data_IF_540239741198
#
_entry.id   IF_540239741198
#
_cell.length_a   1.000
_cell.length_b   1.000
_cell.length_c   1.000
_cell.angle_alpha   90.00
_cell.angle_beta   90.00
_cell.angle_gamma   90.00
#
_symmetry.space_group_name_H-M   'P 1'
#
loop_
_entity.id
_entity.type
_entity.pdbx_description
1 polymer ?
#
# COMPACT_ATOMS: atom_id res chain seq x y z
N UNK A 1 -16.80 15.81 15.01
CA UNK A 1 -16.32 16.83 15.00
C UNK A 1 -14.61 17.57 15.08
N UNK A 2 -13.93 17.41 14.24
CA UNK A 2 -12.60 17.51 14.50
C UNK A 2 -11.78 18.53 14.50
N UNK A 3 -12.06 18.87 16.30
CA UNK A 3 -11.14 19.84 16.34
C UNK A 3 -9.32 20.30 16.05
N UNK A 4 -9.66 21.43 14.91
CA UNK A 4 -7.88 21.69 13.94
C UNK A 4 -7.63 22.72 15.15
N UNK A 5 -6.66 22.14 15.93
CA UNK A 5 -5.51 22.66 16.85
C UNK A 5 -4.89 23.51 16.12
N UNK A 6 -4.30 24.33 15.69
CA UNK A 6 -3.45 25.09 15.37
C UNK A 6 -2.29 25.12 15.93
N UNK A 7 -1.21 24.17 15.53
CA UNK A 7 0.15 23.45 15.76
C UNK A 7 0.74 24.80 14.84
N UNK A 8 1.89 25.04 15.82
CA UNK A 8 2.48 26.04 15.16
C UNK A 8 3.56 25.37 13.36
N UNK A 9 3.26 23.63 13.11
CA UNK A 9 3.52 23.71 12.21
C UNK A 9 2.83 22.83 11.20
N UNK A 10 1.45 23.75 10.98
CA UNK A 10 0.89 23.65 10.20
C UNK A 10 0.72 24.35 9.32
N UNK A 11 0.82 24.02 7.75
CA UNK A 11 0.94 24.97 6.39
C UNK A 11 -0.10 24.87 5.84
N UNK A 12 -1.14 25.68 6.03
CA UNK A 12 -2.30 25.81 5.46
C UNK A 12 -3.33 25.02 6.16
N UNK A 13 -4.00 23.38 5.15
CA UNK A 13 -4.79 22.57 5.57
C UNK A 13 -3.67 21.36 6.18
N UNK A 14 -2.79 21.15 5.65
CA UNK A 14 -1.53 20.34 6.12
C UNK A 14 -1.32 20.16 7.32
N UNK A 15 -0.75 19.05 7.98
CA UNK A 15 -0.16 18.59 9.21
C UNK A 15 1.19 17.97 8.98
N UNK A 16 2.30 19.02 9.10
CA UNK A 16 3.30 17.68 8.73
C UNK A 16 4.01 17.68 9.95
N UNK A 17 3.62 17.32 10.98
CA UNK A 17 4.34 16.99 12.56
C UNK A 17 4.45 15.14 12.04
N UNK A 18 5.86 15.28 13.08
CA UNK A 18 6.29 13.80 13.10
C UNK A 18 6.84 13.92 14.26
N UNK A 19 6.07 12.18 15.30
CA UNK A 19 6.61 12.50 16.79
C UNK A 19 8.21 12.36 17.05
N UNK A 20 8.67 13.04 17.07
CA UNK A 20 10.01 13.57 18.01
C UNK A 20 10.67 12.32 18.75
N UNK A 21 9.73 11.51 19.64
CA UNK A 21 10.70 10.64 20.21
C UNK A 21 10.95 8.97 19.70
N UNK A 22 9.92 9.31 18.36
CA UNK A 22 10.46 7.92 17.44
C UNK A 22 11.36 8.97 16.43
N UNK A 23 11.77 9.70 15.66
CA UNK A 23 11.55 10.51 14.79
C UNK A 23 12.88 9.66 13.90
N UNK A 24 13.92 9.27 14.51
CA UNK A 24 15.35 9.14 14.16
C UNK A 24 15.08 7.32 13.61
N UNK A 25 14.75 6.36 14.43
CA UNK A 25 13.73 5.13 14.25
C UNK A 25 12.92 5.42 12.67
N UNK A 26 12.04 6.12 12.60
CA UNK A 26 11.40 6.29 11.76
C UNK A 26 12.10 6.90 10.27
N UNK A 27 13.06 7.44 10.30
CA UNK A 27 14.19 7.82 9.41
C UNK A 27 15.30 6.66 8.79
N UNK A 28 15.34 5.82 10.27
CA UNK A 28 15.74 4.65 9.55
C UNK A 28 15.04 3.76 9.00
N UNK A 29 14.00 3.39 9.20
CA UNK A 29 13.15 1.97 7.70
C UNK A 29 12.99 3.12 6.66
N UNK A 30 13.47 4.73 6.68
CA UNK A 30 12.90 5.61 5.41
C UNK A 30 14.42 4.93 4.94
N UNK A 31 15.36 5.08 4.88
CA UNK A 31 16.76 4.62 4.74
C UNK A 31 16.56 2.98 4.03
N UNK A 32 16.39 2.19 5.19
CA UNK A 32 15.99 0.67 4.55
C UNK A 32 15.50 0.51 3.39
N UNK A 33 14.28 1.25 3.58
CA UNK A 33 13.27 0.96 2.50
C UNK A 33 13.62 1.66 1.23
N UNK A 34 14.59 2.73 1.20
CA UNK A 34 15.47 2.99 0.31
C UNK A 34 16.46 2.54 -0.67
N UNK A 35 16.82 1.69 0.63
CA UNK A 35 18.58 1.00 0.10
C UNK A 35 17.61 -0.48 -0.28
N UNK A 36 16.52 -1.23 0.07
CA UNK A 36 16.25 -1.91 -0.89
C UNK A 36 15.59 -1.71 -2.02
N UNK A 37 14.86 -0.44 -2.80
CA UNK A 37 14.31 -0.30 -3.72
C UNK A 37 15.64 0.05 -4.78
N UNK A 38 17.33 0.70 -4.35
CA UNK A 38 18.03 1.03 -4.85
C UNK A 38 18.88 -0.41 -5.00
N UNK A 39 19.18 -1.28 -3.97
CA UNK A 39 19.23 -2.63 -4.40
C UNK A 39 18.73 -3.24 -5.67
N UNK A 40 17.49 -3.60 -5.49
CA UNK A 40 16.84 -3.81 -6.63
C UNK A 40 16.73 -3.39 -8.12
N UNK A 41 17.32 -1.87 -8.07
CA UNK A 41 17.76 -1.10 -8.98
C UNK A 41 19.01 -1.20 -9.58
N UNK A 42 20.31 -1.73 -8.97
CA UNK A 42 21.24 -1.75 -9.06
C UNK A 42 21.76 -3.37 -9.59
N UNK A 43 20.69 -4.47 -9.81
CA UNK A 43 20.49 -5.63 -9.84
C UNK A 43 19.98 -5.52 -11.41
N UNK A 44 19.04 -4.56 -11.85
CA UNK A 44 18.44 -4.34 -12.60
C UNK A 44 18.26 -3.48 -13.85
N UNK A 45 19.52 -2.51 -13.36
CA UNK A 45 19.21 -0.82 -13.97
C UNK A 45 19.57 -1.13 -15.25
N UNK A 46 20.06 -2.17 -16.37
CA UNK A 46 19.93 -2.23 -17.76
C UNK A 46 18.71 -2.41 -18.00
N UNK A 47 17.44 -2.37 -17.35
CA UNK A 47 16.38 -2.43 -18.22
C UNK A 47 15.54 -1.05 -18.16
N UNK A 48 15.31 -0.72 -19.33
CA UNK A 48 14.02 0.58 -19.92
C UNK A 48 13.57 0.96 -18.85
N UNK A 49 13.01 0.09 -18.19
CA UNK A 49 11.32 0.13 -17.10
C UNK A 49 11.99 1.33 -15.86
N UNK A 50 13.15 2.22 -15.73
CA UNK A 50 14.34 2.50 -14.71
C UNK A 50 14.77 4.16 -15.82
N UNK A 51 14.02 3.89 -16.77
CA UNK A 51 14.30 5.45 -17.47
C UNK A 51 13.42 6.74 -17.25
N UNK A 52 14.13 7.37 -16.49
CA UNK A 52 12.70 8.61 -15.97
C UNK A 52 13.53 9.96 -16.93
N UNK A 53 11.96 10.18 -17.70
CA UNK A 53 12.05 11.68 -18.54
C UNK A 53 11.06 12.05 -17.74
N UNK A 54 10.90 13.47 -19.35
CA UNK A 54 9.77 14.65 -18.56
C UNK A 54 8.89 14.19 -18.44
N UNK A 55 8.31 13.08 -19.16
CA UNK A 55 6.95 12.19 -18.78
C UNK A 55 6.25 11.54 -17.73
N UNK A 56 7.53 10.92 -17.19
CA UNK A 56 7.50 10.03 -16.06
C UNK A 56 7.35 10.75 -14.78
N UNK A 57 8.21 11.79 -15.11
CA UNK A 57 8.34 13.17 -13.84
C UNK A 57 6.69 13.80 -13.51
N UNK A 58 6.42 13.71 -14.88
CA UNK A 58 4.64 14.80 -14.65
C UNK A 58 4.14 13.36 -14.28
N UNK A 59 3.80 11.97 -14.98
CA UNK A 59 3.21 11.21 -14.22
C UNK A 59 3.59 10.94 -12.36
N UNK A 60 4.51 11.30 -12.29
CA UNK A 60 4.80 11.36 -10.39
C UNK A 60 4.19 12.02 -9.72
N UNK A 61 4.07 13.23 -10.31
CA UNK A 61 3.31 14.54 -9.83
C UNK A 61 1.95 14.42 -9.60
N UNK A 62 1.28 13.61 -10.98
CA UNK A 62 -0.18 13.35 -10.93
C UNK A 62 -0.36 12.37 -10.36
N UNK A 63 0.22 10.96 -10.38
CA UNK A 63 -0.05 10.23 -9.23
C UNK A 63 -0.15 10.20 -7.43
N UNK A 64 1.24 10.90 -7.47
CA UNK A 64 1.19 11.57 -5.60
C UNK A 64 -0.27 12.35 -5.64
N UNK A 65 -0.30 13.46 -6.61
CA UNK A 65 -1.83 14.32 -6.61
C UNK A 65 -2.89 13.31 -6.50
N UNK A 66 -3.12 12.54 -7.35
CA UNK A 66 -4.09 11.73 -6.92
C UNK A 66 -4.35 10.67 -5.80
N UNK A 67 -3.02 10.40 -5.83
CA UNK A 67 -3.09 9.30 -4.16
C UNK A 67 -3.21 9.91 -3.19
N UNK A 68 -3.02 11.72 -2.89
CA UNK A 68 -2.97 12.06 -1.62
C UNK A 68 -4.18 12.76 -1.93
N UNK A 69 -4.90 12.95 -2.49
CA UNK A 69 -6.44 13.70 -2.74
C UNK A 69 -7.46 12.24 -1.97
N UNK A 70 -7.38 11.18 -2.99
CA UNK A 70 -8.31 9.85 -2.56
C UNK A 70 -7.73 9.68 -1.53
N UNK A 71 -6.96 9.50 -1.03
CA UNK A 71 -6.53 9.27 0.66
C UNK A 71 -7.22 9.66 1.29
N UNK A 72 -7.08 11.36 1.39
CA UNK A 72 -7.58 12.39 2.25
C UNK A 72 -9.27 12.24 2.11
N UNK A 73 -9.55 11.60 0.37
CA UNK A 73 -11.35 11.56 1.01
C UNK A 73 -11.57 10.44 1.71
N UNK A 74 -10.63 9.21 1.72
CA UNK A 74 -11.30 8.16 2.17
C UNK A 74 -10.70 8.14 3.75
N UNK A 75 -9.50 8.52 4.64
CA UNK A 75 -9.08 8.63 5.71
C UNK A 75 -10.28 9.26 6.39
N UNK A 76 -10.36 10.48 5.66
CA UNK A 76 -11.06 11.74 6.55
C UNK A 76 -12.84 11.16 6.71
N UNK A 77 -13.47 10.24 5.94
CA UNK A 77 -14.75 10.46 5.92
C UNK A 77 -15.48 9.44 6.37
N UNK A 78 -14.89 8.15 5.74
CA UNK A 78 -15.74 6.45 5.53
C UNK A 78 -15.41 5.36 6.76
N UNK A 79 -14.77 4.58 6.44
CA UNK A 79 -14.13 3.60 7.54
C UNK A 79 -13.45 3.37 8.09
N UNK A 80 -13.00 3.19 9.69
CA UNK A 80 -11.88 2.83 10.13
C UNK A 80 -11.88 1.37 10.29
N UNK A 81 -11.31 0.77 10.21
CA UNK A 81 -10.74 -0.55 9.79
C UNK A 81 -10.95 -1.29 11.64
N UNK A 82 -11.20 -2.02 11.99
CA UNK A 82 -11.04 -3.08 13.91
C UNK A 82 -9.28 -2.76 13.29
N UNK A 83 -8.23 -2.25 14.38
CA UNK A 83 -7.04 -2.14 14.26
C UNK A 83 -5.84 -1.64 14.77
N UNK A 84 -4.99 -1.94 15.83
CA UNK A 84 -4.41 -1.70 16.27
C UNK A 84 -3.91 -0.08 16.15
N UNK A 85 -4.13 0.21 15.21
CA UNK A 85 -3.49 1.87 14.85
C UNK A 85 -5.12 2.12 13.89
N UNK A 86 -4.85 3.91 13.78
CA UNK A 86 -6.15 4.17 12.99
C UNK A 86 -5.79 3.64 11.14
N UNK A 87 -6.30 2.42 10.68
CA UNK A 87 -6.05 1.85 9.68
C UNK A 87 -7.24 2.30 9.01
N UNK A 88 -7.32 2.93 7.67
CA UNK A 88 -8.70 3.41 7.19
C UNK A 88 -8.96 2.54 6.37
N UNK A 89 -10.01 2.36 5.51
CA UNK A 89 -9.97 1.68 4.31
C UNK A 89 -9.91 2.45 2.85
N UNK A 90 -8.59 2.18 2.17
CA UNK A 90 -8.00 2.60 1.23
C UNK A 90 -8.12 2.47 -0.30
N UNK A 91 -9.17 2.72 -0.97
CA UNK A 91 -9.36 2.59 -2.29
C UNK A 91 -8.27 3.35 -3.24
N UNK A 92 -7.69 4.29 -2.51
CA UNK A 92 -6.57 4.84 -3.51
C UNK A 92 -5.45 4.20 -3.52
N UNK A 93 -5.03 2.85 -2.70
CA UNK A 93 -3.80 2.18 -2.77
C UNK A 93 -3.80 1.46 -4.58
N UNK A 94 -4.83 1.58 -5.34
CA UNK A 94 -4.91 0.62 -6.62
C UNK A 94 -4.13 1.72 -7.90
N UNK A 95 -4.14 3.41 -6.51
CA UNK A 95 -3.30 4.46 -7.87
C UNK A 95 -2.01 4.11 -7.74
N UNK A 96 -0.68 3.74 -7.11
CA UNK A 96 0.93 3.85 -6.71
C UNK A 96 0.33 2.31 -7.95
N UNK A 97 -0.19 1.64 -7.35
CA UNK A 97 -0.08 -0.20 -8.57
C UNK A 97 -0.27 0.46 -9.98
N UNK A 98 -1.03 0.93 -10.12
CA UNK A 98 -1.55 1.74 -11.54
C UNK A 98 -0.39 2.01 -12.21
N UNK A 99 0.05 3.31 -11.38
CA UNK A 99 1.32 4.07 -12.07
C UNK A 99 2.55 3.26 -11.70
N UNK A 100 3.07 2.76 -10.86
CA UNK A 100 4.10 1.45 -11.06
C UNK A 100 4.23 0.75 -12.22
N UNK A 101 2.89 0.26 -12.35
CA UNK A 101 2.76 -0.75 -13.47
C UNK A 101 2.21 0.04 -14.96
N UNK A 102 2.01 0.89 -14.75
CA UNK A 102 2.36 1.50 -16.22
C UNK A 102 3.18 2.78 -16.82
N UNK A 103 4.02 2.96 -15.52
CA UNK A 103 4.92 4.22 -16.08
C UNK A 103 6.20 3.62 -15.29
N UNK A 104 6.37 2.53 -14.80
CA UNK A 104 7.65 2.39 -14.23
C UNK A 104 7.89 2.13 -12.38
N UNK A 105 9.10 1.59 -11.72
CA UNK A 105 8.97 1.19 -10.50
C UNK A 105 9.29 2.70 -9.93
N UNK A 106 10.09 3.77 -10.50
CA UNK A 106 9.94 4.82 -10.02
C UNK A 106 8.88 5.86 -10.02
N UNK A 107 8.19 5.32 -11.22
CA UNK A 107 6.92 6.38 -10.94
C UNK A 107 5.83 5.58 -9.72
N UNK A 108 5.64 4.51 -10.02
CA UNK A 108 5.21 3.83 -8.62
C UNK A 108 5.74 4.42 -7.22
N UNK A 109 7.06 3.93 -7.05
CA UNK A 109 7.26 4.66 -5.77
C UNK A 109 7.22 5.77 -5.43
N UNK A 110 7.51 7.06 -6.02
CA UNK A 110 7.13 8.54 -6.37
C UNK A 110 5.50 8.51 -5.52
N UNK A 111 4.53 7.85 -6.33
CA UNK A 111 3.14 8.16 -6.31
C UNK A 111 2.98 7.73 -4.96
N UNK A 112 3.12 6.79 -4.94
CA UNK A 112 2.79 6.04 -3.77
C UNK A 112 3.18 6.90 -1.66
N UNK A 113 4.69 6.74 -2.31
CA UNK A 113 4.97 7.49 -0.77
C UNK A 113 5.17 8.94 -1.08
N UNK A 114 5.40 10.06 -1.73
CA UNK A 114 4.68 11.41 -1.94
C UNK A 114 3.53 11.33 -1.12
N UNK A 115 2.87 10.91 -2.57
CA UNK A 115 1.49 10.63 -2.41
C UNK A 115 0.68 10.83 -0.68
N UNK A 116 1.09 9.19 0.09
CA UNK A 116 0.52 9.11 1.30
C UNK A 116 0.68 10.19 2.18
N UNK A 117 2.58 10.65 2.02
CA UNK A 117 3.10 12.12 2.85
C UNK A 117 1.73 13.10 2.85
N UNK A 118 1.20 13.42 1.77
CA UNK A 118 0.22 14.83 1.54
C UNK A 118 -1.17 14.40 2.02
N UNK A 119 -1.50 12.71 1.81
CA UNK A 119 -2.55 12.05 1.92
C UNK A 119 -2.57 12.29 3.99
N UNK A 120 -1.69 11.98 4.49
CA UNK A 120 -1.75 11.95 5.53
C UNK A 120 -1.59 13.80 6.21
N UNK A 121 -0.51 14.27 5.65
CA UNK A 121 -0.96 15.48 5.65
C UNK A 121 -2.37 16.23 6.12
N UNK A 122 -3.04 15.87 5.24
CA UNK A 122 -4.33 16.65 4.76
C UNK A 122 -5.44 15.57 5.92
N UNK A 123 -5.38 14.70 6.15
CA UNK A 123 -5.71 14.01 7.31
C UNK A 123 -5.58 14.62 8.55
N UNK A 124 -4.66 15.39 8.71
CA UNK A 124 -4.12 15.66 9.91
C UNK A 124 -3.78 15.05 10.76
N UNK A 125 -3.84 13.74 10.77
CA UNK A 125 -3.12 12.39 11.51
C UNK A 125 -1.60 13.02 12.30
N UNK A 126 -0.77 13.69 11.12
CA UNK A 126 0.37 13.47 11.20
C UNK A 126 1.12 12.72 10.42
N UNK A 127 2.66 12.86 9.75
CA UNK A 127 3.55 11.79 9.21
C UNK A 127 4.01 10.68 10.04
N UNK A 128 3.42 9.51 9.18
CA UNK A 128 4.05 8.56 9.56
C UNK A 128 5.19 8.20 8.72
N UNK A 129 6.55 8.40 8.41
CA UNK A 129 7.54 8.31 6.87
C UNK A 129 7.78 7.10 6.60
N UNK A 130 8.16 5.91 7.85
CA UNK A 130 8.14 4.54 7.53
C UNK A 130 6.83 3.99 6.80
N UNK A 131 5.34 4.39 6.91
CA UNK A 131 3.97 4.12 5.84
C UNK A 131 4.35 4.64 4.45
N UNK A 132 4.87 5.91 4.84
CA UNK A 132 5.25 6.67 3.51
C UNK A 132 5.93 5.72 2.65
N UNK A 133 6.90 5.21 2.89
CA UNK A 133 7.94 4.58 2.18
C UNK A 133 7.23 3.08 1.76
N UNK A 134 6.41 2.39 2.65
CA UNK A 134 6.24 1.02 2.77
C UNK A 134 4.68 1.42 1.22
N UNK A 135 3.95 2.45 1.06
CA UNK A 135 3.21 2.82 -0.03
C UNK A 135 3.94 3.26 -1.10
N UNK A 136 5.16 3.26 -0.94
CA UNK A 136 6.20 3.74 -2.02
C UNK A 136 6.29 1.88 -2.58
N UNK A 137 6.67 1.36 -1.58
CA UNK A 137 7.10 -0.40 -1.83
C UNK A 137 6.13 -0.65 -2.78
N UNK A 138 4.51 -0.46 -2.22
CA UNK A 138 3.41 -0.94 -3.40
C UNK A 138 3.65 -0.59 -4.50
N UNK A 139 3.82 0.59 -5.25
CA UNK A 139 3.44 1.14 -6.44
C UNK A 139 5.14 1.00 -7.11
N UNK A 140 6.12 0.54 -6.37
CA UNK A 140 7.83 0.04 -6.68
C UNK A 140 7.61 -1.57 -7.40
N UNK A 141 6.85 -2.37 -6.54
CA UNK A 141 6.93 -2.99 -6.54
C UNK A 141 6.05 -3.80 -7.83
N UNK A 142 4.48 -3.26 -7.50
CA UNK A 142 3.65 -3.71 -9.12
C UNK A 142 4.54 -2.84 -10.49
N UNK A 143 5.19 -2.26 -10.13
CA UNK A 143 6.50 -1.05 -11.37
C UNK A 143 7.58 -2.39 -11.96
N UNK A 144 8.00 -3.36 -11.12
CA UNK A 144 8.74 -4.39 -11.07
C UNK A 144 8.59 -5.51 -12.14
N UNK A 145 6.93 -5.42 -12.55
CA UNK A 145 6.10 -6.43 -13.79
C UNK A 145 6.47 -5.89 -14.70
N UNK A 146 7.34 -4.57 -15.32
CA UNK A 146 7.83 -4.24 -16.49
C UNK A 146 9.40 -4.86 -16.56
N UNK A 147 10.18 -5.42 -15.46
CA UNK A 147 11.26 -5.97 -15.55
C UNK A 147 11.62 -7.10 -16.55
N UNK A 148 9.86 -7.89 -16.44
CA UNK A 148 9.84 -9.18 -16.79
C UNK A 148 9.80 -9.52 -18.36
N UNK A 149 10.61 -10.25 -19.06
CA UNK A 149 9.96 -10.17 -20.43
C UNK A 149 8.53 -11.44 -20.12
N UNK A 150 9.39 -12.50 -19.38
CA UNK A 150 8.26 -13.82 -19.53
C UNK A 150 7.33 -13.52 -18.51
N UNK A 151 6.07 -12.88 -18.46
CA UNK A 151 5.16 -12.30 -17.83
C UNK A 151 4.65 -13.45 -16.95
N UNK A 152 4.17 -14.72 -17.55
CA UNK A 152 3.46 -15.63 -17.32
C UNK A 152 4.12 -16.16 -16.27
N UNK A 153 5.31 -16.48 -16.76
CA UNK A 153 6.54 -17.46 -15.75
C UNK A 153 6.81 -16.08 -13.88
N UNK A 154 6.71 -15.02 -14.15
CA UNK A 154 6.90 -13.92 -13.15
C UNK A 154 5.65 -13.52 -12.40
N UNK A 155 4.72 -13.71 -13.19
CA UNK A 155 3.39 -13.84 -12.50
C UNK A 155 2.92 -15.43 -11.76
N UNK A 156 3.50 -16.50 -11.86
CA UNK A 156 3.17 -17.35 -11.34
C UNK A 156 4.04 -17.37 -9.96
N UNK A 157 5.26 -16.91 -10.01
CA UNK A 157 6.89 -17.15 -9.16
C UNK A 157 5.65 -16.07 -8.03
N UNK A 158 5.34 -14.53 -8.25
CA UNK A 158 4.39 -14.02 -7.66
C UNK A 158 3.41 -14.39 -7.03
N UNK A 159 2.75 -15.25 -7.53
CA UNK A 159 1.49 -15.74 -6.70
C UNK A 159 1.79 -16.63 -5.81
N UNK A 160 2.65 -17.26 -5.81
CA UNK A 160 3.26 -18.13 -5.02
C UNK A 160 4.23 -17.54 -3.52
N UNK A 161 5.46 -16.57 -3.54
CA UNK A 161 5.66 -15.73 -2.87
C UNK A 161 4.46 -14.85 -1.67
N UNK A 162 3.01 -14.52 -3.13
CA UNK A 162 1.93 -13.56 -2.08
C UNK A 162 1.73 -15.19 -1.35
N UNK A 163 1.12 -15.78 -1.80
CA UNK A 163 0.38 -16.74 -1.06
C UNK A 163 0.82 -17.45 0.09
N UNK A 164 1.92 -18.01 0.37
CA UNK A 164 3.17 -17.89 1.43
C UNK A 164 2.60 -17.26 2.18
N UNK A 165 3.32 -15.66 1.80
CA UNK A 165 3.31 -14.56 2.93
C UNK A 165 1.77 -14.39 3.02
N UNK A 166 0.68 -14.43 2.88
CA UNK A 166 0.07 -14.33 2.95
C UNK A 166 -0.87 -15.60 4.04
N UNK A 167 -0.65 -16.80 3.40
CA UNK A 167 -1.07 -17.80 4.53
C UNK A 167 -0.30 -17.59 5.84
N UNK A 168 1.30 -17.18 6.04
CA UNK A 168 1.68 -16.91 7.19
C UNK A 168 0.99 -16.10 8.16
N UNK A 169 0.50 -14.96 7.35
CA UNK A 169 -0.08 -14.05 8.41
C UNK A 169 -1.53 -14.29 8.95
N UNK A 170 -2.16 -15.31 8.00
CA UNK A 170 -3.25 -15.78 8.47
C UNK A 170 -2.95 -16.80 9.51
N UNK A 171 -2.12 -17.41 9.42
CA UNK A 171 -1.74 -18.95 9.99
C UNK A 171 -1.62 -17.65 11.81
N UNK A 172 -1.09 -16.76 11.55
CA UNK A 172 -0.44 -16.18 12.95
C UNK A 172 -1.52 -15.75 13.47
N UNK A 173 -2.78 -15.07 12.32
CA UNK A 173 -4.01 -15.01 13.38
C UNK A 173 -4.63 -16.09 13.88
N UNK A 174 -4.93 -17.32 13.09
CA UNK A 174 -5.69 -18.04 13.91
C UNK A 174 -5.27 -18.75 14.95
N UNK A 175 -4.11 -19.15 15.14
CA UNK A 175 -3.37 -18.99 16.22
C UNK A 175 -2.85 -18.24 17.60
N UNK A 176 -3.57 -17.29 17.73
CA UNK A 176 -3.69 -16.24 18.36
C UNK A 176 -4.69 -15.49 18.64
N UNK A 177 -5.76 -16.11 18.19
CA UNK A 177 -7.24 -15.77 18.63
C UNK A 177 -7.13 -14.12 19.57
N UNK A 178 -7.21 -14.53 20.85
CA UNK A 178 -7.02 -13.89 21.96
C UNK A 178 -6.14 -12.45 21.79
N UNK A 179 -4.96 -12.27 21.03
CA UNK A 179 -4.18 -11.28 21.01
C UNK A 179 -5.08 -10.40 19.94
N UNK A 180 -5.40 -10.84 19.45
CA UNK A 180 -6.36 -10.24 18.31
C UNK A 180 -7.86 -9.43 18.80
N UNK A 181 -7.79 -10.13 19.79
CA UNK A 181 -9.56 -9.39 20.36
C UNK A 181 -8.94 -8.32 20.89
N UNK A 182 -8.16 -7.70 21.22
CA UNK A 182 -7.77 -7.02 21.84
C UNK A 182 -7.22 -5.49 21.15
N UNK A 183 -7.09 -5.61 20.14
CA UNK A 183 -6.64 -4.93 18.71
C UNK A 183 -7.92 -3.97 18.03
N UNK A 184 -8.79 -4.11 18.57
CA UNK A 184 -9.89 -2.89 17.88
C UNK A 184 -9.76 -1.32 18.89
N UNK A 185 -9.57 0.01 17.97
CA UNK A 185 -9.81 0.94 17.77
C UNK A 185 -11.73 1.16 18.03
N UNK A 186 -11.85 1.56 18.84
CA UNK A 186 -13.26 2.51 18.96
C UNK A 186 -13.46 3.74 18.78
N UNK A 187 -13.44 4.19 17.82
CA UNK A 187 -13.69 5.22 17.17
C UNK A 187 -14.88 6.15 17.76
N UNK A 188 -15.77 6.06 18.53
CA UNK A 188 -16.65 6.43 19.26
C UNK A 188 -16.45 6.86 20.37
N UNK A 189 -15.40 5.89 21.31
CA UNK A 189 -15.04 6.07 22.73
C UNK A 189 -13.61 6.58 22.07
N UNK A 190 -13.19 6.58 21.44
CA UNK A 190 -11.56 7.19 21.37
C UNK A 190 -10.80 6.52 22.22
N UNK A 191 -10.85 4.96 22.27
CA UNK A 191 -10.04 3.85 22.80
C UNK A 191 -9.35 2.77 22.34
N UNK A 192 -8.82 2.07 22.62
CA UNK A 192 -8.79 0.68 22.13
C UNK A 192 -9.84 -0.15 23.09
N UNK A 193 -10.94 -0.34 22.69
CA UNK A 193 -12.03 -1.53 23.32
C UNK A 193 -11.01 -2.65 23.23
N UNK A 194 -11.85 -3.38 23.81
CA UNK A 194 -11.48 -5.01 24.16
C UNK A 194 -12.62 -5.81 23.12
N UNK A 195 -13.17 -5.27 21.89
CA UNK A 195 -13.89 -5.63 21.36
C UNK A 195 -12.91 -6.73 19.97
N UNK A 196 -14.00 -8.03 19.90
CA UNK A 196 -12.67 -8.80 19.39
C UNK A 196 -12.62 -8.10 17.83
N UNK A 197 -11.81 -8.44 17.12
CA UNK A 197 -11.38 -8.01 16.06
C UNK A 197 -12.30 -9.88 15.10
N UNK A 198 -13.09 -8.85 14.76
CA UNK A 198 -14.15 -9.77 13.41
C UNK A 198 -13.21 -11.17 12.76
N UNK A 199 -13.44 -12.25 12.70
CA UNK A 199 -13.32 -12.85 11.41
C UNK A 199 -12.55 -12.72 10.15
N UNK A 200 -13.45 -11.78 9.63
CA UNK A 200 -13.27 -11.00 8.65
C UNK A 200 -12.87 -9.95 8.50
N UNK A 201 -12.53 -9.41 9.66
CA UNK A 201 -10.89 -8.47 9.90
C UNK A 201 -9.48 -9.24 9.32
N UNK A 202 -9.17 -10.58 10.04
CA UNK A 202 -8.03 -11.53 9.82
C UNK A 202 -8.43 -11.91 8.48
N UNK A 203 -9.00 -12.75 7.56
CA UNK A 203 -9.39 -13.33 6.75
C UNK A 203 -9.41 -12.17 5.25
N UNK A 204 -9.63 -11.23 5.20
CA UNK A 204 -10.37 -10.39 4.47
C UNK A 204 -8.96 -10.31 3.05
N UNK A 205 -7.84 -10.66 3.58
CA UNK A 205 -6.51 -11.26 2.86
C UNK A 205 -6.84 -12.18 1.86
N UNK A 206 -7.23 -13.23 2.27
CA UNK A 206 -7.58 -14.35 1.90
C UNK A 206 -9.32 -13.86 0.57
N UNK A 207 -9.78 -13.12 0.82
CA UNK A 207 -10.89 -12.46 -0.11
C UNK A 207 -9.91 -12.20 -0.94
N UNK A 208 -9.30 -11.02 -0.84
CA UNK A 208 -8.94 -10.11 -1.87
C UNK A 208 -7.19 -11.38 -2.78
N UNK A 209 -6.93 -12.06 -2.03
CA UNK A 209 -5.67 -13.15 -2.84
C UNK A 209 -7.27 -14.21 -4.07
N UNK A 210 -7.96 -14.65 -3.39
CA UNK A 210 -8.76 -15.68 -4.32
C UNK A 210 -9.71 -14.15 -5.22
N UNK A 211 -9.69 -12.64 -5.10
CA UNK A 211 -10.50 -12.11 -5.93
C UNK A 211 -9.08 -11.75 -7.19
N UNK A 212 -8.22 -11.48 -6.97
CA UNK A 212 -7.04 -11.92 -7.78
C UNK A 212 -6.83 -12.59 -8.68
N UNK A 213 -6.91 -13.71 -8.24
CA UNK A 213 -6.69 -15.38 -8.71
C UNK A 213 -8.45 -15.07 -9.75
N UNK A 214 -9.25 -14.57 -9.71
CA UNK A 214 -10.44 -14.44 -10.16
C UNK A 214 -9.93 -13.81 -11.03
N UNK A 215 -9.64 -12.31 -10.82
CA UNK A 215 -8.96 -11.57 -12.24
C UNK A 215 -8.53 -11.66 -13.07
N UNK A 216 -7.54 -13.11 -12.43
CA UNK A 216 -6.13 -13.28 -13.60
C UNK A 216 -7.08 -14.66 -14.28
N UNK A 217 -7.50 -15.10 -13.78
CA UNK A 217 -8.54 -15.91 -14.69
C UNK A 217 -9.60 -15.52 -15.81
N UNK A 218 -10.18 -14.28 -15.82
CA UNK A 218 -11.34 -13.95 -16.40
C UNK A 218 -10.42 -13.30 -17.48
N UNK A 219 -9.32 -12.27 -16.57
CA UNK A 219 -8.22 -11.93 -17.73
C UNK A 219 -6.99 -12.32 -18.66
N UNK A 220 -6.90 -13.90 -18.31
CA UNK A 220 -6.20 -14.70 -18.88
C UNK A 220 -5.66 -14.34 -20.12
N UNK A 221 -6.30 -13.56 -21.14
CA UNK A 221 -6.08 -13.24 -22.72
C UNK A 221 -5.66 -11.82 -22.69
N UNK A 222 -5.92 -10.94 -21.63
CA UNK A 222 -5.35 -10.03 -21.28
C UNK A 222 -4.27 -9.83 -20.18
N UNK A 223 -2.58 -10.15 -20.75
CA UNK A 223 -1.54 -10.56 -19.67
C UNK A 223 -1.40 -9.30 -19.00
N UNK A 224 -1.70 -8.03 -19.46
CA UNK A 224 -1.41 -6.93 -18.81
C UNK A 224 -2.16 -6.42 -17.44
N UNK A 225 -3.67 -6.83 -17.82
CA UNK A 225 -4.41 -6.69 -16.54
C UNK A 225 -3.92 -7.86 -15.29
N UNK A 226 -4.22 -8.59 -16.20
CA UNK A 226 -3.56 -9.47 -15.46
C UNK A 226 -2.33 -10.08 -14.16
N UNK A 227 -1.21 -9.08 -14.81
CA UNK A 227 0.55 -8.64 -14.90
C UNK A 227 0.27 -7.45 -13.23
N UNK A 228 -0.38 -6.74 -13.96
CA UNK A 228 -0.68 -4.98 -13.22
C UNK A 228 -1.24 -5.74 -11.98
N UNK A 229 -3.18 -6.59 -12.04
CA UNK A 229 -2.87 -7.16 -10.25
C UNK A 229 -2.37 -7.90 -10.10
N UNK A 230 -1.49 -8.66 -10.33
CA UNK A 230 -0.74 -9.91 -9.95
C UNK A 230 0.67 -9.24 -8.85
N UNK A 231 1.20 -8.22 -9.55
CA UNK A 231 2.71 -7.68 -9.19
C UNK A 231 2.19 -6.38 -8.00
N UNK A 232 0.97 -5.77 -8.13
CA UNK A 232 0.40 -4.99 -7.25
C UNK A 232 -0.18 -5.43 -6.43
N UNK A 233 -1.16 -6.88 -5.80
CA UNK A 233 -0.88 -7.72 -4.92
C UNK A 233 0.62 -8.03 -4.14
N UNK A 234 1.26 -8.46 -4.93
CA UNK A 234 2.96 -8.68 -3.92
C UNK A 234 3.43 -7.29 -3.68
N UNK A 235 3.16 -6.05 -4.26
CA UNK A 235 3.51 -4.87 -3.85
C UNK A 235 2.67 -4.45 -2.24
N UNK A 236 1.36 -4.57 -2.98
CA UNK A 236 0.49 -4.42 -1.33
C UNK A 236 1.06 -5.62 -0.28
N UNK A 237 1.34 -6.57 -0.55
CA UNK A 237 2.12 -7.54 0.91
C UNK A 237 3.00 -7.30 0.95
N UNK A 238 4.39 -6.97 0.26
CA UNK A 238 5.68 -6.45 0.66
C UNK A 238 5.44 -4.72 1.53
N UNK A 239 5.00 -4.21 0.87
CA UNK A 239 5.40 -2.97 1.57
C UNK A 239 4.24 -1.92 2.30
N UNK A 240 2.96 -3.13 2.95
CA UNK A 240 2.14 -2.78 4.02
C UNK A 240 2.73 -3.92 5.25
N UNK A 241 3.48 -4.99 4.55
CA UNK A 241 4.04 -5.67 5.42
C UNK A 241 5.51 -4.91 6.80
N UNK A 242 6.36 -4.05 5.48
CA UNK A 242 7.46 -3.54 5.64
C UNK A 242 7.48 -2.42 6.70
N UNK A 243 5.87 -1.64 6.31
CA UNK A 243 5.31 -0.51 6.98
C UNK A 243 4.83 -1.27 8.84
N UNK A 244 4.35 -2.12 8.46
CA UNK A 244 3.53 -2.39 10.42
C UNK A 244 4.71 -3.34 10.82
N UNK A 245 5.68 -4.25 10.47
CA UNK A 245 7.16 -4.69 11.18
C UNK A 245 7.66 -3.62 11.56
N UNK A 246 7.96 -2.34 10.99
CA UNK A 246 8.43 -1.40 11.35
C UNK A 246 7.85 -0.82 12.61
N UNK A 247 6.37 -0.87 12.97
CA UNK A 247 6.37 -0.54 13.99
C UNK A 247 6.53 -1.41 15.16
N UNK A 248 7.22 -2.36 15.40
CA UNK A 248 7.88 -3.10 15.78
C UNK A 248 9.15 -2.66 16.94
N UNK A 249 9.54 -1.75 16.19
CA UNK A 249 10.93 -0.70 16.66
C UNK A 249 10.27 0.17 16.85
N UNK A 250 9.51 1.29 15.97
CA UNK A 250 8.85 2.30 16.30
C UNK A 250 8.17 2.72 17.49
N UNK A 251 6.76 1.85 17.22
CA UNK A 251 6.11 1.66 18.54
C UNK A 251 5.98 0.60 19.79
N UNK A 252 7.13 -0.20 19.67
CA UNK A 252 7.35 -1.44 20.82
C UNK A 252 6.10 -2.29 20.57
N UNK A 253 5.75 -2.41 19.13
CA UNK A 253 4.79 -3.62 18.86
C UNK A 253 5.68 -5.12 19.12
N UNK A 254 4.87 -5.80 19.63
CA UNK A 254 5.09 -7.49 19.25
C UNK A 254 4.93 -7.82 17.63
N UNK A 255 4.93 -9.08 17.28
CA UNK A 255 4.89 -9.29 15.68
C UNK A 255 3.59 -9.78 15.59
N UNK A 256 2.84 -10.35 16.80
CA UNK A 256 1.34 -10.63 16.51
C UNK A 256 0.36 -8.82 16.16
N UNK A 257 0.82 -8.55 17.00
CA UNK A 257 0.74 -6.44 17.35
C UNK A 257 0.56 -6.28 15.85
N UNK A 258 1.46 -6.09 15.45
CA UNK A 258 2.06 -5.47 14.31
C UNK A 258 1.24 -6.54 12.87
N UNK A 259 1.39 -7.75 12.85
CA UNK A 259 0.89 -8.05 11.61
C UNK A 259 -0.62 -8.22 11.82
N UNK A 260 -1.06 -9.14 12.60
CA UNK A 260 -2.39 -9.24 13.36
C UNK A 260 -3.32 -7.73 13.15
N UNK A 261 -2.24 -7.04 14.28
CA UNK A 261 -3.67 -5.77 14.72
C UNK A 261 -3.14 -4.57 13.23
N UNK A 262 -2.16 -4.46 12.58
CA UNK A 262 -1.96 -3.33 11.32
C UNK A 262 -1.73 -3.96 10.38
N UNK A 263 -1.37 -4.96 9.57
CA UNK A 263 -0.75 -5.55 8.10
C UNK A 263 -1.80 -6.09 7.72
N UNK A 264 -2.74 -6.85 8.50
CA UNK A 264 -3.67 -8.02 7.81
C UNK A 264 -5.21 -6.71 7.73
N UNK A 265 -5.25 -5.91 8.76
CA UNK A 265 -6.60 -4.70 8.38
C UNK A 265 -6.55 -3.69 7.32
N UNK A 266 -5.08 -3.43 7.16
CA UNK A 266 -4.56 -2.30 5.76
C UNK A 266 -4.31 -3.35 4.57
N UNK A 267 -3.61 -4.45 4.57
CA UNK A 267 -3.45 -5.12 3.06
C UNK A 267 -4.25 -6.01 2.43
N UNK A 268 -5.35 -6.60 3.76
CA UNK A 268 -6.90 -7.64 3.29
C UNK A 268 -7.79 -6.48 2.39
N UNK A 269 -8.59 -5.46 3.06
CA UNK A 269 -9.18 -4.28 2.26
C UNK A 269 -8.54 -3.72 0.63
N UNK A 270 -7.12 -3.50 1.46
CA UNK A 270 -6.54 -2.88 -0.25
C UNK A 270 -6.39 -3.99 -1.36
N UNK A 271 -6.25 -5.19 -1.26
CA UNK A 271 -5.99 -6.10 -2.24
C UNK A 271 -7.48 -6.24 -2.72
N UNK A 272 -8.61 -6.15 -2.35
CA UNK A 272 -9.89 -6.50 -2.56
C UNK A 272 -10.09 -5.10 -3.60
N UNK A 273 -10.12 -3.29 -3.03
CA UNK A 273 -9.55 -2.55 -4.11
C UNK A 273 -8.99 -2.55 -5.05
N UNK A 274 -7.81 -3.40 -5.12
CA UNK A 274 -6.87 -3.31 -6.04
C UNK A 274 -7.16 -4.16 -7.05
N UNK A 275 -7.93 -5.53 -6.21
CA UNK A 275 -8.71 -6.74 -7.72
C UNK A 275 -9.77 -5.91 -8.69
N UNK A 276 -10.25 -4.83 -7.92
CA UNK A 276 -11.50 -4.28 -9.06
C UNK A 276 -10.73 -3.22 -9.69
N UNK A 277 -9.94 -2.12 -8.75
CA UNK A 277 -9.98 -0.72 -9.56
C UNK A 277 -8.30 -0.92 -10.45
N UNK A 278 -7.49 -1.70 -10.31
CA UNK A 278 -6.28 -2.19 -11.18
C UNK A 278 -6.82 -2.28 -12.74
N UNK A 279 -7.78 -3.30 -12.48
CA UNK A 279 -8.31 -3.72 -13.75
C UNK A 279 -8.76 -2.58 -14.72
N UNK A 280 -9.90 -1.81 -13.87
CA UNK A 280 -10.47 -0.52 -14.84
C UNK A 280 -9.39 0.40 -15.00
N UNK A 281 -8.47 0.93 -14.37
CA UNK A 281 -7.86 2.16 -14.97
C UNK A 281 -6.81 1.34 -15.75
N UNK A 282 -5.86 -0.01 -15.66
CA UNK A 282 -5.28 -0.60 -17.02
C UNK A 282 -6.14 -0.84 -18.21
N UNK A 283 -7.39 -0.60 -18.08
CA UNK A 283 -8.46 -0.69 -19.30
C UNK A 283 -8.53 0.23 -20.11
N UNK A 284 -8.77 1.18 -19.23
CA UNK A 284 -9.24 2.55 -19.69
C UNK A 284 -7.92 3.21 -19.74
N UNK A 285 -6.79 3.16 -19.24
CA UNK A 285 -5.54 3.70 -20.04
C UNK A 285 -5.47 3.01 -21.27
N UNK A 286 -5.24 1.52 -21.70
CA UNK A 286 -4.84 0.96 -22.99
C UNK A 286 -6.05 1.19 -24.09
N UNK A 287 -7.59 1.85 -23.53
CA UNK A 287 -8.19 2.54 -24.47
C UNK A 287 -7.29 3.68 -24.99
N UNK A 288 -7.48 4.42 -24.32
CA UNK A 288 -6.72 5.99 -24.47
C UNK A 288 -5.55 5.73 -25.57
N UNK A 289 -4.78 4.68 -25.28
CA UNK A 289 -3.66 4.22 -26.13
C UNK A 289 -3.80 3.80 -27.17
N UNK A 290 -5.26 3.31 -27.73
CA UNK A 290 -5.42 3.03 -28.89
C UNK A 290 -6.27 4.54 -29.75
N UNK A 291 -6.93 4.74 -28.97
CA UNK A 291 -7.42 5.96 -29.69
C UNK A 291 -6.38 7.25 -30.26
N UNK A 292 -5.47 7.00 -28.87
CA UNK A 292 -4.09 8.17 -29.40
C UNK A 292 -3.00 7.55 -30.80
N UNK A 293 -3.68 6.42 -31.43
CA UNK A 293 -2.99 5.87 -32.28
C UNK A 293 -1.19 5.04 -31.42
N UNK A 294 -1.18 5.07 -30.43
CA UNK A 294 0.14 4.59 -29.52
C UNK A 294 -0.10 3.46 -29.05
#
# INVERSE_FOLDING_TARGET
MFVFGASKNNIGPFNFQVDQATLVLRFVFVILGLLIAFAVYLFTRENAAWEVGTREVVWMAIGAALYAVFSWLFNGTVFVVPSLSQVSLRPAIAIPMFFGYAFGPVVGFFSGAVGNIFGDALTGFGLSPQWSIGNGLVGFIAGMALLFKDKKKSMDTVLWVSGVLAALTVLLFLINPKTANGLYFDPVTNNFGQTPMTIFAGLTIVIGFILVLAVRYVFRNNENVAAAVTWGMLGNIIGILFAALSDIFINGFTLVAAVVGEFLPAAGPNLIFAAILVPLFVGAYAAVQRQSGR
#
